data_IF_703465538221
#
_entry.id   IF_703465538221
#
_cell.length_a   1.000
_cell.length_b   1.000
_cell.length_c   1.000
_cell.angle_alpha   90.00
_cell.angle_beta   90.00
_cell.angle_gamma   90.00
#
_symmetry.space_group_name_H-M   'P 1'
#
loop_
_entity.id
_entity.type
_entity.pdbx_description
1 polymer ?
#
# COMPACT_ATOMS: atom_id res chain seq x y z
N UNK A 1 -98.54 -25.36 10.59
CA UNK A 1 -97.66 -24.06 10.54
C UNK A 1 -96.16 -23.70 11.55
N UNK A 2 -96.50 -24.73 12.36
CA UNK A 2 -95.74 -24.76 12.97
C UNK A 2 -93.51 -25.68 13.14
N UNK A 3 -94.08 -26.97 12.25
CA UNK A 3 -93.50 -27.73 11.98
C UNK A 3 -92.83 -27.26 10.72
N UNK A 4 -93.31 -26.06 9.95
CA UNK A 4 -92.73 -25.46 9.06
C UNK A 4 -91.69 -24.61 9.37
N UNK A 5 -91.34 -23.89 10.27
CA UNK A 5 -91.28 -23.23 10.81
C UNK A 5 -89.77 -23.95 11.43
N UNK A 6 -89.99 -25.02 11.97
CA UNK A 6 -88.64 -25.92 12.52
C UNK A 6 -88.19 -26.00 11.73
N UNK A 7 -88.47 -26.29 10.02
CA UNK A 7 -87.52 -27.21 9.30
C UNK A 7 -87.03 -26.13 8.44
N UNK A 8 -87.56 -24.52 8.33
CA UNK A 8 -86.97 -23.47 8.12
C UNK A 8 -85.56 -23.03 9.07
N UNK A 9 -85.78 -23.43 10.15
CA UNK A 9 -85.00 -22.79 10.91
C UNK A 9 -83.41 -24.16 10.95
N UNK A 10 -83.43 -24.96 11.27
CA UNK A 10 -83.18 -26.31 10.94
C UNK A 10 -81.99 -26.04 9.35
N UNK A 11 -82.99 -25.50 8.67
CA UNK A 11 -81.97 -25.58 7.21
C UNK A 11 -81.01 -24.14 7.33
N UNK A 12 -81.49 -23.09 8.05
CA UNK A 12 -80.88 -21.73 8.12
C UNK A 12 -79.47 -21.93 8.97
N UNK A 13 -79.81 -23.05 10.04
CA UNK A 13 -77.95 -23.54 10.73
C UNK A 13 -77.10 -24.08 10.28
N UNK A 14 -77.51 -24.51 9.37
CA UNK A 14 -76.23 -25.76 8.64
C UNK A 14 -75.79 -24.51 7.61
N UNK A 15 -76.49 -23.46 7.12
CA UNK A 15 -75.58 -22.45 6.19
C UNK A 15 -74.53 -21.44 7.27
N UNK A 16 -74.67 -21.91 8.49
CA UNK A 16 -73.94 -20.64 9.97
C UNK A 16 -72.83 -21.53 10.04
N UNK A 17 -72.28 -23.11 9.65
CA UNK A 17 -71.37 -23.97 10.49
C UNK A 17 -70.17 -23.59 9.52
N UNK A 18 -70.20 -23.24 7.99
CA UNK A 18 -68.90 -23.03 7.06
C UNK A 18 -68.50 -21.58 7.71
N UNK A 19 -68.25 -21.38 8.56
CA UNK A 19 -66.91 -20.71 9.42
C UNK A 19 -65.39 -21.31 9.23
N UNK A 20 -64.55 -21.38 8.18
CA UNK A 20 -63.17 -21.79 7.90
C UNK A 20 -62.25 -21.14 9.30
N UNK A 21 -62.17 -21.87 9.97
CA UNK A 21 -61.23 -21.48 11.15
C UNK A 21 -59.96 -22.53 10.79
N UNK A 22 -60.39 -23.47 9.56
CA UNK A 22 -59.19 -24.55 9.17
C UNK A 22 -57.77 -23.80 8.08
N UNK A 23 -58.34 -22.50 8.03
CA UNK A 23 -57.04 -22.12 7.05
C UNK A 23 -55.58 -22.03 8.06
N UNK A 24 -55.98 -21.75 9.78
CA UNK A 24 -54.93 -21.57 10.10
C UNK A 24 -54.15 -22.83 10.44
N UNK A 25 -54.70 -23.83 9.82
CA UNK A 25 -54.00 -25.41 10.43
C UNK A 25 -52.93 -25.24 9.34
N UNK A 26 -51.64 -25.47 9.22
CA UNK A 26 -50.52 -25.36 8.76
C UNK A 26 -49.63 -24.16 8.31
N UNK A 27 -50.39 -22.78 9.00
CA UNK A 27 -49.46 -21.92 9.30
C UNK A 27 -48.19 -22.10 10.08
N UNK A 28 -48.32 -22.18 10.96
CA UNK A 28 -47.00 -22.62 11.98
C UNK A 28 -46.09 -23.72 11.36
N UNK A 29 -46.59 -24.50 10.15
CA UNK A 29 -45.78 -25.87 9.88
C UNK A 29 -44.55 -25.29 8.71
N UNK A 30 -45.13 -23.74 7.92
CA UNK A 30 -44.85 -23.15 6.48
C UNK A 30 -43.72 -21.91 7.77
N UNK A 31 -42.89 -22.18 8.00
CA UNK A 31 -41.84 -20.65 8.08
C UNK A 31 -41.75 -19.89 6.80
N UNK A 32 -42.43 -19.79 6.28
CA UNK A 32 -42.59 -19.03 4.98
C UNK A 32 -41.81 -17.43 5.29
N UNK A 33 -41.00 -17.10 5.45
CA UNK A 33 -39.90 -16.01 5.49
C UNK A 33 -40.33 -15.54 4.01
N UNK A 34 -41.38 -14.50 4.05
CA UNK A 34 -41.61 -14.04 2.39
C UNK A 34 -40.53 -12.65 2.96
N UNK A 35 -39.22 -12.72 2.32
CA UNK A 35 -38.10 -11.85 1.27
C UNK A 35 -39.11 -11.60 0.62
N UNK A 36 -39.55 -9.98 1.11
CA UNK A 36 -39.84 -9.02 0.04
C UNK A 36 -38.51 -8.28 -1.26
N UNK A 37 -38.50 -9.68 -2.02
CA UNK A 37 -37.61 -9.22 -3.05
C UNK A 37 -37.47 -7.73 -3.53
N UNK A 38 -37.36 -6.35 -3.55
CA UNK A 38 -36.99 -5.36 -4.40
C UNK A 38 -36.27 -5.40 -5.96
N UNK A 39 -36.63 -5.80 -6.81
CA UNK A 39 -36.19 -5.42 -7.89
C UNK A 39 -36.39 -4.04 -8.25
N UNK A 40 -34.85 -3.54 -8.55
CA UNK A 40 -34.85 -2.32 -9.62
C UNK A 40 -34.27 -2.48 -10.25
N UNK A 41 -33.98 -1.73 -11.40
CA UNK A 41 -33.75 -1.64 -12.62
C UNK A 41 -32.97 -0.03 -13.12
N UNK A 42 -31.71 0.05 -12.71
CA UNK A 42 -31.14 1.44 -13.36
C UNK A 42 -30.14 1.02 -14.95
N UNK A 43 -30.14 2.07 -15.27
CA UNK A 43 -29.20 2.17 -16.52
C UNK A 43 -28.08 2.36 -15.87
N UNK A 44 -26.77 2.02 -16.18
CA UNK A 44 -25.52 2.23 -15.92
C UNK A 44 -24.78 2.54 -17.00
N UNK A 45 -23.90 3.59 -17.34
CA UNK A 45 -23.37 4.34 -18.15
C UNK A 45 -22.07 4.32 -17.57
N UNK A 46 -21.44 3.03 -18.01
CA UNK A 46 -19.96 2.96 -18.03
C UNK A 46 -19.19 3.84 -18.76
N UNK A 47 -18.03 4.56 -18.83
CA UNK A 47 -16.79 5.53 -19.31
C UNK A 47 -15.67 4.62 -18.98
N UNK A 48 -14.49 4.62 -19.72
CA UNK A 48 -13.35 4.47 -19.52
C UNK A 48 -12.82 6.38 -20.10
N UNK A 49 -11.75 6.74 -18.52
CA UNK A 49 -10.87 7.55 -18.77
C UNK A 49 -9.45 7.32 -18.73
N UNK A 50 -9.08 7.91 -19.20
CA UNK A 50 -7.35 7.77 -19.52
C UNK A 50 -6.69 8.82 -18.68
N UNK A 51 -5.95 8.73 -17.34
CA UNK A 51 -5.41 10.27 -17.01
C UNK A 51 -4.17 10.10 -17.11
N UNK A 52 -3.41 11.05 -17.79
CA UNK A 52 -2.32 11.74 -17.95
C UNK A 52 -1.31 11.27 -16.84
N UNK A 53 -1.64 11.72 -15.73
CA UNK A 53 -0.35 11.71 -14.71
C UNK A 53 -1.62 11.31 -13.77
N UNK A 54 -0.71 10.53 -12.36
CA UNK A 54 -1.08 10.27 -11.16
C UNK A 54 -0.17 10.66 -10.35
N UNK A 55 -1.00 11.41 -9.03
CA UNK A 55 -0.04 12.24 -8.48
C UNK A 55 0.50 10.69 -7.36
N UNK A 56 1.42 11.01 -6.75
CA UNK A 56 2.94 9.44 -6.55
C UNK A 56 2.90 9.81 -5.02
N UNK A 57 3.04 11.31 -4.37
CA UNK A 57 3.24 12.04 -3.50
C UNK A 57 2.68 11.64 -2.17
N UNK A 58 3.45 11.50 -0.99
CA UNK A 58 2.95 11.32 0.48
C UNK A 58 2.62 10.23 0.52
N UNK A 59 2.46 8.83 0.35
CA UNK A 59 1.50 8.07 0.09
C UNK A 59 2.60 6.93 1.87
N UNK A 60 1.99 7.02 2.48
CA UNK A 60 2.95 5.87 3.41
C UNK A 60 3.27 4.61 3.01
N UNK A 61 3.15 4.36 2.14
CA UNK A 61 3.65 3.14 1.39
C UNK A 61 4.11 3.19 0.04
N UNK A 62 5.46 3.11 -0.15
CA UNK A 62 6.40 3.53 -1.30
C UNK A 62 6.54 1.67 -2.12
N UNK A 63 6.04 1.49 -3.57
CA UNK A 63 6.01 0.82 -4.89
C UNK A 63 7.68 0.62 -5.26
N UNK A 64 7.94 -0.39 -5.03
CA UNK A 64 9.12 -0.80 -5.74
C UNK A 64 9.25 -2.23 -5.87
N UNK A 65 9.67 -2.51 -7.26
CA UNK A 65 10.04 -3.63 -8.48
C UNK A 65 9.63 -3.61 -9.89
N UNK A 66 9.60 -4.07 -10.63
CA UNK A 66 9.75 -4.01 -12.17
C UNK A 66 8.27 -5.93 -12.04
N UNK A 67 7.39 -5.59 -13.10
CA UNK A 67 6.46 -6.82 -13.86
C UNK A 67 6.88 -6.34 -14.83
N UNK A 68 6.46 -7.74 -15.68
CA UNK A 68 5.92 -7.86 -17.14
C UNK A 68 5.02 -8.58 -17.11
N UNK A 69 3.77 -8.07 -18.33
CA UNK A 69 2.81 -9.28 -18.60
C UNK A 69 2.44 -9.09 -19.70
N UNK A 70 2.42 -10.26 -20.34
CA UNK A 70 2.09 -10.08 -22.08
C UNK A 70 0.37 -9.86 -22.26
N UNK A 71 -0.62 -9.51 -21.30
CA UNK A 71 -2.08 -8.64 -21.38
C UNK A 71 -1.79 -7.55 -21.52
N UNK A 72 -0.65 -7.17 -20.36
CA UNK A 72 -0.62 -5.68 -19.59
C UNK A 72 0.44 -4.59 -20.08
N UNK A 73 1.48 -5.49 -20.47
CA UNK A 73 3.14 -4.64 -21.22
C UNK A 73 4.05 -4.64 -19.63
N UNK A 74 4.80 -3.60 -19.56
CA UNK A 74 5.38 -3.80 -18.33
C UNK A 74 5.44 -2.51 -17.45
N UNK A 75 5.21 -3.04 -16.04
CA UNK A 75 5.25 -1.88 -15.33
C UNK A 75 6.45 -1.86 -14.70
N UNK A 76 7.47 -0.56 -13.94
CA UNK A 76 8.04 -0.72 -13.27
C UNK A 76 8.40 0.80 -12.41
N UNK A 77 8.33 0.01 -10.80
CA UNK A 77 8.33 0.94 -9.90
C UNK A 77 9.29 1.20 -9.10
N UNK A 78 10.06 3.09 -9.30
CA UNK A 78 11.04 3.70 -8.60
C UNK A 78 10.46 4.21 -7.36
N UNK A 79 11.41 4.60 -6.62
CA UNK A 79 11.01 4.85 -5.37
C UNK A 79 12.48 6.09 -5.16
N UNK A 80 11.94 7.23 -5.07
CA UNK A 80 12.54 8.52 -4.70
C UNK A 80 12.37 8.87 -2.58
N UNK A 81 13.70 8.83 -2.57
CA UNK A 81 13.33 8.50 -1.29
C UNK A 81 14.65 10.38 -0.94
N UNK A 82 13.96 10.65 0.06
CA UNK A 82 14.78 12.14 0.62
C UNK A 82 15.28 11.55 2.74
N UNK A 83 15.83 11.66 3.31
CA UNK A 83 16.48 11.01 4.23
C UNK A 83 16.25 12.53 5.27
N UNK A 84 15.88 12.53 6.52
CA UNK A 84 16.51 13.26 7.74
C UNK A 84 17.64 12.86 8.45
N UNK A 85 17.95 13.86 8.86
CA UNK A 85 19.19 13.72 10.24
C UNK A 85 18.75 12.65 11.47
N UNK A 86 19.65 12.40 11.81
CA UNK A 86 19.35 11.96 13.48
C UNK A 86 19.30 12.89 14.05
N UNK A 87 19.08 13.48 15.48
CA UNK A 87 18.93 13.82 16.74
C UNK A 87 20.05 13.53 17.68
N UNK A 88 20.78 12.34 16.92
CA UNK A 88 22.24 11.78 17.56
C UNK A 88 23.21 13.16 17.69
N UNK A 89 23.83 13.28 18.55
CA UNK A 89 25.41 14.10 18.97
C UNK A 89 26.21 13.29 19.94
N UNK A 90 27.50 12.98 18.45
CA UNK A 90 28.73 12.69 19.41
C UNK A 90 29.02 13.18 20.88
N UNK A 91 29.48 12.57 21.59
CA UNK A 91 30.41 12.73 22.86
C UNK A 91 32.14 12.99 22.20
N UNK A 92 32.43 14.06 22.79
CA UNK A 92 33.58 14.22 21.99
C UNK A 92 35.03 13.51 22.89
N UNK A 93 34.61 12.92 23.94
CA UNK A 93 35.28 12.09 25.03
C UNK A 93 34.98 10.28 24.35
N UNK A 94 34.40 9.96 23.69
CA UNK A 94 34.74 8.91 23.11
C UNK A 94 35.16 8.70 21.25
N UNK A 95 35.76 7.59 21.27
CA UNK A 95 36.32 7.53 19.98
C UNK A 95 35.35 6.44 19.28
N UNK A 96 34.55 6.64 18.40
CA UNK A 96 33.66 5.62 17.65
C UNK A 96 34.14 4.98 16.45
N UNK A 97 33.78 3.87 16.14
CA UNK A 97 34.16 2.88 15.02
C UNK A 97 33.05 2.48 14.46
N UNK A 98 33.39 2.68 12.96
CA UNK A 98 32.21 2.36 12.45
C UNK A 98 32.13 0.37 12.43
N UNK A 99 30.97 -0.14 12.85
CA UNK A 99 30.10 -1.37 13.02
C UNK A 99 29.73 -1.97 11.64
N UNK A 100 28.72 -0.84 10.80
CA UNK A 100 28.49 -1.24 9.79
C UNK A 100 27.14 0.24 9.27
N UNK A 101 26.81 0.19 8.11
CA UNK A 101 25.55 1.32 7.57
C UNK A 101 25.11 0.23 6.86
N UNK A 102 23.96 0.15 7.31
CA UNK A 102 22.58 -0.89 6.96
C UNK A 102 21.37 0.10 6.54
N UNK A 103 20.77 -0.17 5.55
CA UNK A 103 19.72 0.03 4.64
C UNK A 103 18.54 -0.84 5.14
N UNK A 104 17.50 -0.65 6.23
CA UNK A 104 16.37 -1.18 6.69
C UNK A 104 15.03 -0.84 5.65
N UNK A 105 14.33 -1.85 5.21
CA UNK A 105 13.09 -1.53 4.64
C UNK A 105 12.45 -2.67 4.92
N UNK A 106 10.51 -2.19 5.30
CA UNK A 106 9.86 -3.30 6.21
C UNK A 106 9.18 -3.31 4.97
N UNK A 107 8.72 -4.56 4.21
CA UNK A 107 7.66 -4.60 3.24
C UNK A 107 6.25 -4.49 4.09
N UNK A 108 5.31 -3.94 3.09
CA UNK A 108 4.14 -3.55 3.79
C UNK A 108 2.73 -4.82 3.89
N UNK A 109 3.21 -5.92 3.11
CA UNK A 109 2.30 -6.73 2.99
C UNK A 109 1.65 -6.35 1.77
N UNK A 110 1.63 -5.34 0.60
CA UNK A 110 1.40 -5.44 -0.58
C UNK A 110 2.48 -5.54 -1.72
N UNK A 111 2.01 -6.33 -2.62
CA UNK A 111 2.45 -6.69 -3.97
C UNK A 111 1.85 -7.35 -5.02
N UNK A 112 2.34 -7.41 -6.25
CA UNK A 112 2.01 -7.62 -7.15
C UNK A 112 2.53 -8.19 -7.91
N UNK A 113 2.23 -9.52 -8.33
CA UNK A 113 3.32 -11.13 -9.21
C UNK A 113 3.57 -11.61 -8.77
N UNK A 114 5.33 -12.49 -8.99
CA UNK A 114 5.91 -13.53 -8.31
C UNK A 114 6.35 -12.93 -7.50
N UNK A 115 6.25 -13.62 -5.99
CA UNK A 115 7.41 -13.29 -5.07
C UNK A 115 8.31 -14.13 -4.55
N UNK A 116 8.12 -14.97 -5.15
CA UNK A 116 9.56 -16.01 -5.21
C UNK A 116 10.85 -15.63 -6.28
N UNK A 117 10.52 -15.04 -7.03
CA UNK A 117 11.79 -14.54 -7.90
C UNK A 117 12.59 -13.41 -7.24
N UNK A 118 13.97 -13.96 -7.45
CA UNK A 118 14.56 -12.85 -6.77
C UNK A 118 15.02 -11.20 -7.43
N UNK A 119 14.48 -10.24 -6.89
CA UNK A 119 14.52 -9.02 -7.66
C UNK A 119 16.08 -8.14 -7.31
N UNK A 120 16.38 -7.44 -8.31
CA UNK A 120 18.01 -6.61 -8.18
C UNK A 120 17.52 -5.09 -8.22
N UNK A 121 18.12 -4.31 -7.57
CA UNK A 121 17.50 -2.62 -7.14
C UNK A 121 18.83 -2.51 -7.10
N UNK A 122 19.05 -1.40 -8.24
CA UNK A 122 19.83 -0.19 -7.71
C UNK A 122 19.79 0.89 -7.19
N UNK A 123 20.61 1.37 -6.88
CA UNK A 123 20.87 2.46 -5.74
C UNK A 123 21.38 3.37 -6.81
N UNK A 124 20.69 4.92 -6.59
CA UNK A 124 21.39 6.09 -7.45
C UNK A 124 21.10 7.07 -6.18
N UNK A 125 22.35 8.03 -6.70
CA UNK A 125 22.43 9.36 -5.41
C UNK A 125 21.35 10.30 -6.99
N UNK A 126 20.32 11.55 -5.85
CA UNK A 126 19.73 12.61 -6.84
C UNK A 126 21.13 13.60 -6.91
N UNK A 127 20.98 14.09 -7.88
CA UNK A 127 21.99 15.41 -8.29
C UNK A 127 22.08 16.35 -7.19
N UNK A 128 20.14 16.81 -7.37
CA UNK A 128 20.01 17.47 -6.10
C UNK A 128 18.56 17.33 -5.33
N UNK A 129 18.57 18.08 -4.43
CA UNK A 129 17.27 17.63 -3.23
C UNK A 129 15.71 17.93 -4.09
N UNK A 130 15.25 17.31 -4.01
CA UNK A 130 13.48 17.33 -4.29
C UNK A 130 13.32 18.68 -3.73
N UNK A 131 13.02 19.96 -4.99
CA UNK A 131 11.92 20.91 -4.73
C UNK A 131 11.05 20.96 -5.42
N UNK A 132 9.95 21.30 -4.89
CA UNK A 132 8.68 21.15 -5.21
C UNK A 132 8.21 22.44 -4.90
N UNK A 133 7.67 23.26 -5.76
CA UNK A 133 7.14 24.69 -5.90
C UNK A 133 5.64 24.75 -4.98
N UNK A 134 4.91 25.72 -4.49
CA UNK A 134 3.50 25.53 -3.17
C UNK A 134 2.37 24.50 -3.93
N UNK A 135 2.76 24.42 -5.69
CA UNK A 135 1.44 23.94 -5.99
C UNK A 135 2.03 22.92 -7.23
N UNK A 136 3.08 22.30 -6.80
CA UNK A 136 3.96 21.76 -7.92
C UNK A 136 3.50 19.71 -6.65
N UNK A 137 3.36 18.83 -7.49
CA UNK A 137 3.46 17.27 -7.08
C UNK A 137 3.87 16.58 -8.14
N UNK A 138 4.52 15.28 -7.39
CA UNK A 138 5.19 14.24 -7.90
C UNK A 138 4.33 13.53 -8.74
N UNK A 139 4.48 13.06 -9.90
CA UNK A 139 3.32 12.48 -10.91
C UNK A 139 4.12 10.75 -10.80
N UNK A 140 3.63 9.63 -11.49
CA UNK A 140 4.23 8.67 -11.60
C UNK A 140 4.82 8.88 -12.94
N UNK A 141 4.91 9.92 -13.69
CA UNK A 141 5.46 10.11 -14.88
C UNK A 141 7.00 10.88 -14.73
N UNK A 142 6.73 11.73 -13.27
CA UNK A 142 8.25 12.74 -13.13
C UNK A 142 9.39 11.61 -12.64
N UNK A 143 10.24 12.05 -13.75
CA UNK A 143 12.17 11.49 -13.87
C UNK A 143 12.91 12.83 -13.22
N UNK A 144 13.46 12.60 -11.94
CA UNK A 144 14.45 13.08 -11.47
C UNK A 144 16.06 12.81 -11.52
N UNK A 145 16.98 13.92 -12.26
CA UNK A 145 18.19 13.73 -12.96
C UNK A 145 18.68 12.98 -11.27
N UNK A 146 19.56 12.03 -11.70
CA UNK A 146 20.61 11.32 -10.98
C UNK A 146 21.70 10.99 -11.25
N UNK A 147 22.96 10.64 -10.80
CA UNK A 147 24.16 10.44 -10.68
C UNK A 147 23.89 9.08 -11.39
N UNK A 148 25.36 8.99 -12.84
CA UNK A 148 25.62 7.84 -13.76
C UNK A 148 25.74 6.74 -13.51
N UNK A 149 26.54 6.24 -12.56
CA UNK A 149 26.61 5.09 -11.64
C UNK A 149 25.81 4.87 -10.48
N UNK A 150 25.25 3.53 -10.56
CA UNK A 150 24.32 3.53 -8.67
C UNK A 150 25.70 3.70 -8.01
N UNK A 151 25.32 3.83 -6.84
CA UNK A 151 26.12 3.90 -5.60
C UNK A 151 26.42 2.38 -5.08
N UNK A 152 25.43 1.86 -5.00
CA UNK A 152 25.61 0.08 -4.89
C UNK A 152 24.08 -0.37 -5.78
N UNK A 153 24.30 -2.13 -5.48
CA UNK A 153 23.32 -2.62 -5.86
C UNK A 153 22.86 -4.03 -5.40
N UNK A 154 22.01 -4.43 -4.64
CA UNK A 154 21.72 -5.72 -4.07
C UNK A 154 20.43 -6.39 -4.48
N UNK A 155 20.22 -7.46 -4.08
CA UNK A 155 19.07 -7.78 -4.55
C UNK A 155 18.21 -8.98 -3.23
N UNK A 156 17.29 -9.29 -3.55
CA UNK A 156 16.42 -9.67 -2.60
C UNK A 156 15.24 -10.27 -3.00
N UNK A 157 14.45 -11.33 -2.18
CA UNK A 157 13.37 -12.18 -2.47
C UNK A 157 12.22 -11.44 -2.15
N UNK A 158 11.79 -11.29 -2.99
CA UNK A 158 10.11 -10.55 -2.21
C UNK A 158 9.42 -12.22 -1.21
N UNK A 159 8.95 -11.31 0.20
CA UNK A 159 8.14 -12.47 0.84
C UNK A 159 7.28 -11.04 1.69
N UNK A 160 6.39 -10.92 0.73
CA UNK A 160 5.36 -9.81 1.63
C UNK A 160 4.52 -10.29 2.55
N UNK A 161 3.73 -12.10 2.35
CA UNK A 161 3.45 -12.11 3.68
C UNK A 161 3.81 -12.83 5.27
N UNK A 162 5.44 -13.06 5.11
CA UNK A 162 6.70 -12.57 6.12
C UNK A 162 6.65 -11.95 6.79
N UNK A 163 6.44 -10.38 6.02
CA UNK A 163 6.61 -9.00 6.45
C UNK A 163 8.47 -9.57 7.06
N UNK A 164 8.94 -10.05 6.41
CA UNK A 164 10.42 -10.20 6.74
C UNK A 164 10.93 -8.88 6.67
N UNK A 165 11.47 -8.39 7.46
CA UNK A 165 12.75 -7.31 6.65
C UNK A 165 14.11 -7.14 5.95
N UNK A 166 13.96 -6.47 5.16
CA UNK A 166 14.84 -6.30 3.88
C UNK A 166 16.25 -5.49 4.36
N UNK A 167 17.36 -6.17 5.07
CA UNK A 167 18.23 -5.56 5.51
C UNK A 167 19.16 -5.36 4.94
N UNK A 168 20.02 -4.67 4.23
CA UNK A 168 21.11 -4.26 3.07
C UNK A 168 22.27 -3.58 4.03
N UNK A 169 23.01 -4.22 3.55
CA UNK A 169 24.49 -3.41 3.93
C UNK A 169 25.26 -2.43 2.76
N UNK A 170 25.14 -1.20 3.30
CA UNK A 170 25.98 -0.41 2.60
C UNK A 170 27.56 -0.56 2.57
N UNK A 171 27.89 0.09 1.36
CA UNK A 171 29.73 0.32 1.47
C UNK A 171 29.98 0.80 2.71
N UNK A 172 31.24 0.32 3.18
CA UNK A 172 31.52 0.46 4.26
C UNK A 172 32.24 2.31 4.35
N UNK A 173 33.05 2.21 3.01
CA UNK A 173 33.27 3.49 2.67
C UNK A 173 32.39 4.85 3.07
N UNK A 174 31.27 4.60 2.55
CA UNK A 174 30.21 5.59 2.59
C UNK A 174 29.92 5.61 4.12
N UNK A 175 29.54 4.57 4.93
CA UNK A 175 29.37 4.69 6.44
C UNK A 175 31.14 5.26 6.91
N UNK A 176 31.81 5.36 6.85
CA UNK A 176 33.25 5.78 7.72
C UNK A 176 33.31 7.12 7.08
N UNK A 177 32.80 7.35 6.15
CA UNK A 177 32.45 9.12 5.39
C UNK A 177 31.44 9.42 6.57
N UNK A 178 30.44 8.82 6.43
CA UNK A 178 29.24 9.92 7.40
C UNK A 178 29.88 9.79 8.79
N UNK A 179 30.60 8.91 9.53
CA UNK A 179 30.77 8.57 10.88
C UNK A 179 31.89 9.82 10.93
N UNK A 180 32.84 9.98 10.34
CA UNK A 180 34.30 11.03 10.23
C UNK A 180 33.34 12.45 10.29
N UNK A 181 32.45 13.01 9.31
CA UNK A 181 31.80 13.96 9.18
C UNK A 181 31.06 13.80 10.42
N UNK A 182 30.35 13.07 10.79
CA UNK A 182 29.68 13.43 12.40
C UNK A 182 30.18 13.51 13.60
N UNK A 183 31.37 13.04 13.74
CA UNK A 183 31.94 12.89 14.65
C UNK A 183 32.83 14.43 14.75
N UNK A 184 32.77 15.00 13.17
CA UNK A 184 33.49 16.17 13.53
C UNK A 184 32.48 17.16 13.41
N UNK A 185 31.17 17.01 13.71
CA UNK A 185 30.25 17.72 13.92
C UNK A 185 29.80 19.01 12.61
N UNK A 186 30.50 17.99 11.39
CA UNK A 186 29.85 18.67 10.33
C UNK A 186 29.09 19.41 10.47
N UNK A 187 28.89 20.82 9.59
CA UNK A 187 27.60 22.02 9.72
C UNK A 187 26.69 21.18 8.89
N UNK A 188 26.70 20.65 7.80
CA UNK A 188 25.38 20.15 7.18
C UNK A 188 24.60 19.16 8.08
N UNK A 189 25.13 19.04 9.08
CA UNK A 189 24.14 18.22 10.18
C UNK A 189 22.99 19.35 11.00
N UNK A 190 23.18 20.03 10.94
CA UNK A 190 22.93 21.22 12.17
C UNK A 190 21.00 21.66 11.51
N UNK A 191 21.13 21.81 10.42
CA UNK A 191 19.72 21.50 9.40
C UNK A 191 19.12 20.81 8.62
N UNK A 192 17.97 20.42 8.52
CA UNK A 192 17.44 19.33 7.24
C UNK A 192 17.74 19.95 6.35
N UNK A 193 17.86 21.59 5.71
CA UNK A 193 17.97 21.80 4.29
C UNK A 193 19.67 22.08 4.03
N UNK A 194 20.54 22.67 5.23
CA UNK A 194 22.06 21.87 5.03
C UNK A 194 22.14 20.27 4.52
N UNK A 195 21.88 19.82 5.54
CA UNK A 195 21.91 18.12 5.27
C UNK A 195 21.38 17.66 3.84
N UNK A 196 20.09 18.08 3.27
CA UNK A 196 19.74 17.60 1.56
C UNK A 196 20.31 18.32 0.62
N UNK A 197 21.10 19.20 1.00
CA UNK A 197 22.04 19.68 0.03
C UNK A 197 23.13 18.95 0.00
N UNK A 198 23.85 18.38 1.11
CA UNK A 198 24.93 17.33 1.46
C UNK A 198 24.78 16.12 0.29
N UNK A 199 23.24 15.79 0.84
CA UNK A 199 22.69 14.22 0.55
C UNK A 199 21.16 14.90 0.21
N UNK A 200 21.76 14.88 -1.31
CA UNK A 200 19.80 15.28 -2.13
C UNK A 200 18.70 14.42 -2.15
N UNK A 201 19.46 13.17 -1.49
CA UNK A 201 18.18 11.72 -1.87
C UNK A 201 19.14 10.37 -2.40
N UNK A 202 18.26 9.72 -2.31
CA UNK A 202 18.45 8.49 -2.98
C UNK A 202 17.14 7.75 -3.77
N UNK A 203 17.48 7.27 -5.21
CA UNK A 203 16.46 6.44 -6.05
C UNK A 203 16.93 5.26 -6.09
N UNK A 204 15.58 4.47 -5.93
CA UNK A 204 15.33 3.13 -6.11
C UNK A 204 15.54 2.73 -7.31
N UNK A 205 16.25 1.88 -8.03
CA UNK A 205 15.65 1.57 -9.84
C UNK A 205 15.59 0.30 -9.97
N UNK A 206 14.65 -0.63 -9.69
CA UNK A 206 14.53 -1.89 -10.11
C UNK A 206 15.11 -2.26 -11.25
N UNK A 207 15.75 -3.27 -11.68
CA UNK A 207 16.28 -4.03 -12.64
C UNK A 207 15.00 -4.53 -13.54
N UNK A 208 15.34 -5.06 -15.08
CA UNK A 208 13.66 -5.34 -15.70
C UNK A 208 13.89 -6.58 -15.73
N UNK A 209 14.74 -7.69 -14.87
CA UNK A 209 14.71 -8.98 -14.40
C UNK A 209 13.82 -9.16 -13.55
N UNK A 210 12.88 -8.19 -13.00
CA UNK A 210 12.63 -8.35 -11.71
C UNK A 210 10.50 -8.97 -12.09
N UNK A 211 9.70 -10.01 -11.68
CA UNK A 211 8.54 -10.21 -12.00
C UNK A 211 7.42 -9.78 -10.17
N UNK A 212 8.17 -8.74 -9.84
CA UNK A 212 6.84 -8.58 -9.22
C UNK A 212 7.31 -6.76 -8.51
N UNK A 213 6.48 -6.49 -7.90
CA UNK A 213 6.49 -5.10 -7.49
C UNK A 213 5.78 -5.30 -5.94
N UNK A 214 6.56 -4.86 -4.79
CA UNK A 214 6.32 -4.82 -3.81
C UNK A 214 6.60 -3.23 -3.02
N UNK A 215 5.37 -3.67 -2.37
CA UNK A 215 5.49 -2.26 -1.09
C UNK A 215 5.96 -2.13 0.17
N UNK A 216 6.33 -1.23 0.27
CA UNK A 216 7.39 -1.18 1.20
C UNK A 216 6.54 0.33 2.54
N UNK A 217 6.86 -0.13 3.82
CA UNK A 217 6.20 0.82 4.36
C UNK A 217 7.19 1.78 4.23
N UNK A 218 7.07 2.89 4.69
CA UNK A 218 7.26 4.53 4.44
C UNK A 218 7.18 5.27 5.81
N UNK A 219 7.98 4.95 6.93
CA UNK A 219 8.17 5.79 8.26
C UNK A 219 9.59 5.60 8.48
N UNK A 220 9.61 6.43 9.68
CA UNK A 220 11.03 6.68 10.55
C UNK A 220 11.82 5.45 11.00
N UNK A 221 10.42 4.70 10.71
CA UNK A 221 11.48 3.36 11.80
C UNK A 221 11.34 1.89 10.80
N UNK A 222 11.00 1.85 9.52
CA UNK A 222 10.37 1.38 8.48
C UNK A 222 11.27 1.82 7.42
N UNK A 223 11.72 2.30 6.85
CA UNK A 223 12.66 2.64 6.02
C UNK A 223 13.77 3.84 6.53
N UNK A 224 14.80 3.13 7.04
CA UNK A 224 15.98 3.92 7.31
C UNK A 224 17.21 3.76 6.90
N UNK A 225 18.07 4.42 7.26
CA UNK A 225 19.49 4.05 7.29
C UNK A 225 20.52 3.68 8.81
N UNK A 226 20.53 3.45 9.04
CA UNK A 226 21.29 3.15 10.22
C UNK A 226 23.22 2.50 10.50
N UNK A 227 23.50 3.38 10.93
CA UNK A 227 25.20 3.64 11.19
C UNK A 227 25.68 3.17 12.90
#
# INVERSE_FOLDING_TARGET
MKKSLYSLFAVLAIFCACQDENSQLGKSLVESSFYNVYADTCSVDISTILLDSIETRGDSICQLGHYRSSAWGEVSATYYAEYSTSDFTPNTDYTYTLDSLVLRMIPSGHFWGDTLTQQRISIYRLKSPIVLDNDEDLYNSTVLPTEDAPLFSFTFTPCPGRKKEVSVRLPDSWGQQLLNDLVAQDDYFDTQDKFKKKFPGLVFVPENDGQCITGFMVNDSAMSINL
#
